data_IF_322006916668
#
_entry.id   IF_322006916668
#
_cell.length_a   1.000
_cell.length_b   1.000
_cell.length_c   1.000
_cell.angle_alpha   90.00
_cell.angle_beta   90.00
_cell.angle_gamma   90.00
#
_symmetry.space_group_name_H-M   'P 1'
#
loop_
_entity.id
_entity.type
_entity.pdbx_description
1 polymer ?
#
# COMPACT_ATOMS: atom_id res chain seq x y z
N UNK A 1 25.66 -5.10 -0.07
CA UNK A 1 25.10 -3.77 0.76
C UNK A 1 23.86 -2.64 -0.01
N UNK A 2 23.67 -2.73 -1.81
CA UNK A 2 22.84 -1.85 -2.21
C UNK A 2 21.64 -2.39 -1.74
N UNK A 3 20.87 -3.42 -1.35
CA UNK A 3 19.16 -3.67 -1.14
C UNK A 3 18.97 -3.45 0.43
N UNK A 4 20.45 -3.06 0.95
CA UNK A 4 19.78 -2.26 2.35
C UNK A 4 19.18 -0.91 2.16
N UNK A 5 20.07 -0.08 1.88
CA UNK A 5 19.95 0.85 1.17
C UNK A 5 18.37 1.32 0.68
N UNK A 6 18.20 0.80 -0.32
CA UNK A 6 16.94 1.15 -0.91
C UNK A 6 15.63 0.59 -0.01
N UNK A 7 15.79 0.00 0.90
CA UNK A 7 14.73 -0.67 1.57
C UNK A 7 14.94 0.31 2.75
N UNK A 8 15.87 0.63 3.24
CA UNK A 8 15.77 1.88 4.20
C UNK A 8 15.22 3.26 3.69
N UNK A 9 15.59 3.60 3.19
CA UNK A 9 15.79 5.18 3.13
C UNK A 9 14.90 5.38 1.25
N UNK A 10 15.42 5.06 0.74
CA UNK A 10 14.45 5.37 -0.61
C UNK A 10 13.18 4.99 -0.75
N UNK A 11 12.31 3.68 -0.48
CA UNK A 11 11.85 2.63 -0.42
C UNK A 11 10.58 3.90 0.40
N UNK A 12 11.08 4.19 1.73
CA UNK A 12 10.44 4.98 2.39
C UNK A 12 9.98 6.63 1.88
N UNK A 13 10.89 7.24 1.73
CA UNK A 13 10.86 8.45 0.94
C UNK A 13 9.59 8.34 -0.10
N UNK A 14 9.76 7.12 -0.74
CA UNK A 14 8.80 6.82 -2.21
C UNK A 14 7.10 6.65 -1.75
N UNK A 15 7.30 6.04 -0.57
CA UNK A 15 6.20 5.51 -0.05
C UNK A 15 5.15 6.67 1.12
N UNK A 16 5.93 7.25 1.41
CA UNK A 16 5.20 8.77 2.41
C UNK A 16 4.15 9.44 1.30
N UNK A 17 4.61 9.52 0.09
CA UNK A 17 4.09 10.59 -0.79
C UNK A 17 2.70 9.78 -1.04
N UNK A 18 2.73 8.17 -1.29
CA UNK A 18 1.76 7.73 -2.06
C UNK A 18 0.37 7.55 -0.61
N UNK A 19 1.08 7.16 0.78
CA UNK A 19 0.63 6.44 1.54
C UNK A 19 -0.84 7.99 2.21
N UNK A 20 -1.06 8.86 1.27
CA UNK A 20 -1.71 9.81 2.45
C UNK A 20 -2.97 10.25 0.98
N UNK A 21 -3.04 9.85 -0.05
CA UNK A 21 -3.59 10.32 -1.11
C UNK A 21 -4.27 9.59 -1.62
N UNK A 22 -5.15 9.81 -2.35
CA UNK A 22 -6.17 8.82 -3.26
C UNK A 22 -5.63 8.38 -4.67
N UNK A 23 -4.94 6.97 -4.38
CA UNK A 23 -3.36 6.49 -5.46
C UNK A 23 -4.73 5.51 -6.24
N UNK A 24 -4.78 6.20 -7.26
CA UNK A 24 -5.05 5.41 -8.95
C UNK A 24 -3.73 4.47 -9.39
N UNK A 25 -4.88 3.03 -9.48
CA UNK A 25 -3.92 2.48 -11.17
C UNK A 25 -2.17 2.84 -11.72
N UNK A 26 -2.61 4.19 -11.70
CA UNK A 26 -1.63 5.04 -12.59
C UNK A 26 -0.15 4.94 -11.39
N UNK A 27 -0.79 5.70 -10.69
CA UNK A 27 0.37 6.02 -10.08
C UNK A 27 0.97 4.74 -9.17
N UNK A 28 0.41 3.50 -8.51
CA UNK A 28 1.13 2.45 -8.37
C UNK A 28 2.10 1.99 -10.02
N UNK A 29 1.62 2.52 -10.97
CA UNK A 29 2.31 2.30 -12.33
C UNK A 29 3.20 2.86 -12.43
N UNK A 30 3.40 3.94 -12.44
CA UNK A 30 4.93 5.08 -11.84
C UNK A 30 5.27 4.58 -11.03
N UNK A 31 5.18 4.62 -9.72
CA UNK A 31 6.11 4.03 -8.39
C UNK A 31 6.92 2.40 -8.97
N UNK A 32 6.02 1.76 -9.41
CA UNK A 32 6.59 0.41 -9.91
C UNK A 32 7.71 0.77 -10.77
N UNK A 33 7.56 1.61 -12.02
CA UNK A 33 8.47 1.91 -13.12
C UNK A 33 9.69 2.62 -12.47
N UNK A 34 9.34 3.56 -11.39
CA UNK A 34 10.74 3.83 -10.76
C UNK A 34 11.49 3.23 -9.80
N UNK A 35 10.40 2.08 -9.10
CA UNK A 35 11.27 1.03 -8.17
C UNK A 35 12.09 0.56 -9.61
N UNK A 36 11.50 -0.05 -10.49
CA UNK A 36 12.34 -0.90 -11.54
C UNK A 36 13.86 -0.03 -12.20
N UNK A 37 13.40 1.41 -12.43
CA UNK A 37 14.34 1.86 -12.71
C UNK A 37 15.52 1.84 -11.75
N UNK A 38 15.35 2.14 -11.10
CA UNK A 38 16.11 2.59 -9.69
C UNK A 38 17.07 1.74 -9.52
N UNK A 39 16.60 -0.09 -9.30
CA UNK A 39 16.95 -1.09 -8.92
C UNK A 39 17.68 -1.60 -10.16
N UNK A 40 17.51 -1.72 -11.40
CA UNK A 40 18.27 -1.80 -12.95
C UNK A 40 19.68 -1.25 -12.66
N UNK A 41 19.19 0.42 -12.40
CA UNK A 41 20.84 1.18 -11.93
C UNK A 41 21.24 1.09 -11.39
N UNK A 42 21.00 0.58 -9.48
CA UNK A 42 21.98 -0.07 -9.37
C UNK A 42 22.58 -1.29 -9.13
N UNK A 43 22.09 -2.00 -10.04
CA UNK A 43 22.86 -3.38 -10.28
C UNK A 43 23.38 -3.79 -11.97
N UNK A 44 23.72 -1.88 -12.31
CA UNK A 44 24.14 -2.21 -13.62
C UNK A 44 23.73 -2.42 -14.80
N UNK A 45 22.07 -2.79 -14.46
CA UNK A 45 21.43 -3.23 -15.91
C UNK A 45 20.70 -2.44 -16.59
N UNK A 46 20.63 -2.73 -17.70
CA UNK A 46 19.97 -2.24 -18.77
C UNK A 46 18.59 -2.32 -19.08
N UNK A 47 17.48 -2.05 -20.42
CA UNK A 47 16.32 -2.85 -20.95
C UNK A 47 17.48 -3.77 -21.98
N UNK A 48 18.31 -3.63 -22.34
CA UNK A 48 19.13 -4.15 -23.66
C UNK A 48 19.04 -5.79 -23.21
N UNK A 49 19.18 -5.88 -21.67
CA UNK A 49 19.92 -7.06 -20.90
C UNK A 49 18.66 -8.53 -21.16
N UNK A 50 17.42 -7.74 -21.01
CA UNK A 50 16.27 -8.31 -21.33
C UNK A 50 15.74 -9.55 -20.14
N UNK A 51 16.95 -9.01 -18.78
CA UNK A 51 16.44 -9.62 -17.53
C UNK A 51 14.99 -9.02 -16.82
N UNK A 52 14.41 -10.46 -16.51
CA UNK A 52 12.74 -9.69 -16.09
C UNK A 52 12.78 -9.54 -14.75
N UNK A 53 12.27 -8.68 -13.86
CA UNK A 53 11.83 -7.44 -13.06
C UNK A 53 11.65 -8.25 -11.47
N UNK A 54 11.30 -9.66 -12.42
CA UNK A 54 11.13 -10.61 -10.79
C UNK A 54 12.79 -11.36 -10.72
N UNK A 55 14.01 -11.50 -11.54
CA UNK A 55 15.52 -11.89 -11.45
C UNK A 55 15.72 -10.94 -10.40
N UNK A 56 15.79 -9.41 -11.05
CA UNK A 56 16.61 -8.28 -10.61
C UNK A 56 15.68 -8.00 -8.90
N UNK A 57 14.70 -8.32 -9.09
CA UNK A 57 14.36 -8.49 -7.28
C UNK A 57 14.82 -9.41 -6.38
N UNK A 58 14.73 -10.26 -6.96
CA UNK A 58 15.27 -11.82 -6.27
C UNK A 58 16.69 -11.43 -5.58
N UNK A 59 17.38 -10.99 -6.91
CA UNK A 59 19.04 -10.69 -7.04
C UNK A 59 19.32 -9.45 -5.57
N UNK A 60 18.25 -8.55 -5.55
CA UNK A 60 18.10 -7.36 -4.80
C UNK A 60 17.81 -7.55 -3.53
N UNK A 61 16.61 -8.69 -3.31
CA UNK A 61 16.08 -9.24 -1.62
C UNK A 61 15.03 -8.22 -1.96
N UNK A 62 14.22 -7.64 -2.57
CA UNK A 62 13.19 -6.78 -2.91
C UNK A 62 11.56 -7.19 -2.85
N UNK A 63 10.77 -6.99 -1.86
CA UNK A 63 9.60 -7.12 -2.28
C UNK A 63 9.21 -6.22 -3.08
N UNK A 64 7.67 -6.28 -4.15
CA UNK A 64 7.36 -5.76 -4.98
C UNK A 64 6.80 -4.26 -3.92
N UNK A 65 6.72 -3.02 -4.75
CA UNK A 65 6.57 -1.92 -4.26
C UNK A 65 4.71 -2.10 -3.81
N UNK A 66 4.06 -2.79 -5.02
CA UNK A 66 2.65 -2.38 -4.73
C UNK A 66 2.67 -3.12 -2.94
N UNK A 67 2.66 -4.14 -3.10
CA UNK A 67 2.91 -5.05 -1.61
C UNK A 67 3.02 -4.49 -0.20
N UNK A 68 4.14 -3.55 -0.48
CA UNK A 68 4.94 -2.39 0.38
C UNK A 68 4.18 -1.31 0.37
N UNK A 69 3.19 -1.25 -0.36
CA UNK A 69 2.15 0.32 -0.39
C UNK A 69 0.82 -0.13 -0.08
N UNK A 70 0.50 -1.81 0.06
CA UNK A 70 -0.20 -2.34 0.39
C UNK A 70 -0.71 -2.03 2.23
N UNK A 71 0.84 -2.97 2.48
CA UNK A 71 0.88 -3.23 3.47
C UNK A 71 0.75 -1.51 4.65
N UNK A 72 1.70 -0.62 3.81
CA UNK A 72 1.18 0.72 4.19
C UNK A 72 0.03 1.33 4.85
N UNK A 73 -0.54 1.39 3.67
CA UNK A 73 -1.95 1.36 3.75
C UNK A 73 -2.46 0.85 4.86
N UNK A 74 -2.80 -0.64 5.15
CA UNK A 74 -3.22 -1.22 5.98
C UNK A 74 -2.46 -0.88 7.40
N UNK A 75 -1.50 -0.03 7.41
CA UNK A 75 -1.53 0.26 8.46
C UNK A 75 -1.62 1.38 9.38
N UNK A 76 -1.81 2.32 8.45
CA UNK A 76 -2.59 3.34 8.09
C UNK A 76 -3.60 3.39 8.94
N UNK A 77 -4.88 2.86 8.22
CA UNK A 77 -6.21 2.42 8.07
C UNK A 77 -5.89 2.06 9.92
N UNK A 78 -5.42 1.12 10.29
CA UNK A 78 -5.20 0.57 11.57
C UNK A 78 -5.23 1.47 11.99
N UNK A 79 -4.28 2.48 12.36
CA UNK A 79 -3.87 3.43 13.30
C UNK A 79 -5.09 4.53 13.66
N UNK A 80 -5.38 4.71 12.46
CA UNK A 80 -6.83 5.80 11.90
C UNK A 80 -8.25 5.12 12.87
N UNK A 81 -8.14 3.72 12.75
CA UNK A 81 -9.62 2.92 13.45
C UNK A 81 -8.70 2.56 14.78
N UNK A 82 -7.67 2.82 15.42
CA UNK A 82 -7.25 2.92 16.63
C UNK A 82 -7.25 3.90 17.20
N UNK A 83 -7.17 5.03 16.60
CA UNK A 83 -7.13 6.96 17.08
C UNK A 83 -8.88 6.64 17.65
N UNK A 84 -8.74 7.46 19.11
CA UNK A 84 -10.38 7.71 20.21
C UNK A 84 -10.94 8.58 19.02
N UNK A 85 -12.16 8.54 19.60
CA UNK A 85 -13.36 9.44 19.25
C UNK A 85 -13.19 10.58 20.04
N UNK A 86 -11.60 11.21 20.98
CA UNK A 86 -11.60 12.63 21.94
C UNK A 86 -10.49 12.59 20.89
N UNK A 87 -10.00 12.37 19.88
CA UNK A 87 -8.65 13.14 19.01
C UNK A 87 -9.39 14.30 18.49
N UNK A 88 -8.86 15.97 18.42
CA UNK A 88 -9.52 16.63 17.71
C UNK A 88 -8.74 16.76 16.39
N UNK A 89 -9.02 15.67 15.89
CA UNK A 89 -9.38 15.87 13.92
C UNK A 89 -10.42 16.37 13.67
N UNK A 90 -10.54 17.25 13.34
CA UNK A 90 -11.82 18.38 12.68
C UNK A 90 -11.35 16.97 11.48
N UNK A 91 -12.27 16.24 11.24
CA UNK A 91 -13.12 15.17 9.84
C UNK A 91 -13.93 16.13 9.31
N UNK A 92 -13.43 17.34 8.45
CA UNK A 92 -14.26 18.31 7.55
C UNK A 92 -14.14 17.67 6.50
N UNK A 93 -13.90 15.96 5.96
CA UNK A 93 -14.24 15.35 4.63
C UNK A 93 -15.06 14.18 4.94
N UNK A 94 -16.20 13.92 4.50
CA UNK A 94 -16.51 12.96 4.04
C UNK A 94 -16.50 11.83 3.12
N UNK A 95 -15.26 10.97 4.32
CA UNK A 95 -14.58 9.95 3.49
C UNK A 95 -15.54 8.82 2.77
N UNK A 96 -15.73 8.60 2.00
CA UNK A 96 -16.48 7.54 1.49
C UNK A 96 -15.55 6.24 1.25
N UNK A 97 -15.83 5.80 1.84
CA UNK A 97 -14.71 4.43 1.33
C UNK A 97 -14.50 3.91 -0.28
N UNK A 98 -13.04 4.40 -0.47
CA UNK A 98 -12.68 3.71 -2.06
C UNK A 98 -13.65 2.57 -2.79
N UNK A 99 -14.32 2.18 -3.16
CA UNK A 99 -15.33 0.74 -3.86
C UNK A 99 -14.19 -0.57 -3.84
N UNK A 100 -12.87 -0.06 -4.03
CA UNK A 100 -12.09 -1.33 -4.24
C UNK A 100 -11.80 -1.72 -2.56
N UNK A 101 -12.15 -1.49 -1.49
CA UNK A 101 -12.38 -2.44 -0.19
C UNK A 101 -13.26 -3.15 0.15
N UNK A 102 -14.45 -3.90 -0.65
CA UNK A 102 -15.38 -4.49 -0.03
C UNK A 102 -15.12 -5.86 0.41
N UNK A 103 -14.36 -5.73 1.92
CA UNK A 103 -13.51 -7.37 2.29
C UNK A 103 -14.99 -7.59 2.77
N UNK A 104 -15.99 -8.82 1.94
CA UNK A 104 -16.38 -9.73 2.67
C UNK A 104 -17.64 -9.43 3.50
N UNK A 105 -18.90 -9.33 2.99
CA UNK A 105 -20.01 -9.35 3.74
C UNK A 105 -20.42 -10.88 4.31
N UNK A 106 -19.91 -11.49 5.36
CA UNK A 106 -20.51 -12.45 5.74
C UNK A 106 -21.60 -12.25 6.32
N UNK A 107 -23.12 -12.51 5.73
CA UNK A 107 -24.51 -12.58 6.46
C UNK A 107 -24.25 -13.81 7.61
N UNK A 108 -24.69 -13.08 8.80
CA UNK A 108 -25.30 -13.64 9.74
C UNK A 108 -27.12 -12.92 10.09
N UNK A 109 -28.03 -13.86 9.72
CA UNK A 109 -29.33 -13.30 10.29
C UNK A 109 -29.55 -13.66 11.88
N UNK A 110 -29.75 -12.76 12.52
CA UNK A 110 -30.52 -12.89 13.59
C UNK A 110 -31.83 -12.16 13.74
N UNK A 111 -32.79 -13.51 13.92
CA UNK A 111 -34.29 -13.33 13.40
C UNK A 111 -34.71 -11.84 15.07
N UNK A 112 -35.33 -10.96 15.02
CA UNK A 112 -35.85 -10.35 16.02
C UNK A 112 -36.44 -10.97 16.97
N UNK A 113 -36.60 -10.80 18.29
CA UNK A 113 -37.29 -11.61 19.43
C UNK A 113 -38.82 -10.91 19.59
N UNK A 114 -39.67 -11.64 19.62
CA UNK A 114 -41.18 -11.40 19.78
C UNK A 114 -41.12 -10.76 21.30
N UNK A 115 -41.85 -9.69 21.27
CA UNK A 115 -42.41 -9.68 22.40
C UNK A 115 -44.14 -9.81 22.46
N UNK A 116 -43.82 -10.95 23.60
CA UNK A 116 -45.40 -11.16 23.71
C UNK A 116 -45.48 -10.15 25.07
N UNK A 117 -46.61 -9.41 25.08
CA UNK A 117 -47.78 -8.71 25.87
C UNK A 117 -48.57 -8.05 24.56
#
# INVERSE_FOLDING_TARGET
MKGKFYRSVVRHVMLYGAECWAVKKTHVRRLHAAEMRMLRWMCGKTRLDRISNEVIRRQVGMVPVEDKLREARLRWFGHVRRQDANAPVELGVSWKQPPCFQVGARSAYTHPPQTLL
#
